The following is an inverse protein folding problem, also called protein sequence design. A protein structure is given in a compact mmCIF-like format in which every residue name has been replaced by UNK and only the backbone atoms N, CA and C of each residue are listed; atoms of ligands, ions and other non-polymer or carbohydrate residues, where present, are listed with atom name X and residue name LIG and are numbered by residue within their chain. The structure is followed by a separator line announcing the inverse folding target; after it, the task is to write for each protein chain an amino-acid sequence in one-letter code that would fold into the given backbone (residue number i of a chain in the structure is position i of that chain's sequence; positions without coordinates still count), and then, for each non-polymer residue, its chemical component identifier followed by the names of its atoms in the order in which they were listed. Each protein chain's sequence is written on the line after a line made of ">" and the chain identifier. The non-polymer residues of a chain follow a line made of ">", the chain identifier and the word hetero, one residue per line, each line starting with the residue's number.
data_IF_437202651798
#
_entry.id   IF_437202651798
#
_cell.length_a   1.000
_cell.length_b   1.000
_cell.length_c   1.000
_cell.angle_alpha   90.00
_cell.angle_beta   90.00
_cell.angle_gamma   90.00
#
_symmetry.space_group_name_H-M   'P 1'
#
loop_
_entity.id
_entity.type
_entity.pdbx_description
1 polymer ?
#
# COMPACT_ATOMS: atom_id res chain seq x y z
N UNK A 1 -22.90 -22.09 5.03
CA UNK A 1 -22.31 -21.57 4.66
C UNK A 1 -21.05 -21.20 5.01
N UNK A 2 -20.01 -21.54 4.37
CA UNK A 2 -18.47 -21.71 5.30
C UNK A 2 -18.22 -20.28 5.23
N UNK A 3 -17.95 -19.64 6.39
CA UNK A 3 -17.26 -18.53 6.84
C UNK A 3 -16.20 -17.86 5.83
N UNK A 4 -16.61 -17.02 5.13
CA UNK A 4 -15.55 -16.18 4.35
C UNK A 4 -14.40 -15.89 5.60
N UNK A 5 -13.09 -16.68 5.35
CA UNK A 5 -11.80 -15.78 5.78
C UNK A 5 -11.36 -14.65 5.15
N UNK A 6 -11.27 -13.32 5.89
CA UNK A 6 -10.86 -12.49 5.08
C UNK A 6 -9.06 -12.33 5.36
N UNK A 7 -8.69 -11.55 4.85
CA UNK A 7 -6.79 -11.11 4.65
C UNK A 7 -6.32 -12.34 4.97
N UNK A 8 -6.62 -13.88 4.39
CA UNK A 8 -5.66 -14.78 4.17
C UNK A 8 -4.46 -14.95 3.67
N UNK A 9 -3.56 -15.14 4.04
CA UNK A 9 -2.02 -14.72 3.27
C UNK A 9 -1.00 -16.18 3.63
N UNK A 10 -1.69 -17.38 3.70
CA UNK A 10 -1.52 -18.66 3.94
C UNK A 10 -1.05 -19.22 2.29
N UNK A 11 0.52 -19.70 2.11
CA UNK A 11 1.28 -19.51 0.66
C UNK A 11 0.10 -20.65 -0.06
N UNK A 12 -0.98 -21.60 0.39
CA UNK A 12 -1.83 -22.41 -0.69
C UNK A 12 -3.03 -21.72 -1.24
N UNK A 13 -3.25 -20.28 -0.26
CA UNK A 13 -4.51 -20.15 -0.55
C UNK A 13 -4.07 -18.65 -1.40
N UNK A 14 -3.17 -17.99 -1.43
CA UNK A 14 -2.69 -16.77 -1.95
C UNK A 14 -2.27 -17.06 -3.56
N UNK A 15 -2.51 -16.18 -4.07
CA UNK A 15 -2.03 -15.95 -5.44
C UNK A 15 -0.50 -15.33 -5.45
N UNK A 16 0.42 -15.93 -6.03
CA UNK A 16 1.80 -16.44 -5.91
C UNK A 16 2.48 -14.39 -6.24
N UNK A 17 1.68 -13.98 -6.64
CA UNK A 17 1.83 -12.50 -7.00
C UNK A 17 1.84 -11.33 -5.85
N UNK A 18 0.87 -11.76 -4.73
CA UNK A 18 0.82 -10.91 -3.74
C UNK A 18 1.75 -11.25 -2.79
N UNK A 19 2.05 -12.37 -2.73
CA UNK A 19 3.53 -12.83 -2.01
C UNK A 19 5.00 -12.28 -2.22
N UNK A 20 4.91 -11.97 -4.08
CA UNK A 20 6.09 -11.61 -4.61
C UNK A 20 6.04 -10.36 -4.63
N UNK A 21 4.62 -9.61 -4.30
CA UNK A 21 4.92 -8.03 -4.37
C UNK A 21 4.95 -7.35 -2.71
N UNK A 22 4.47 -8.06 -1.80
CA UNK A 22 5.67 -7.92 -0.27
C UNK A 22 6.84 -8.41 -0.33
N UNK A 23 7.71 -9.31 -1.25
CA UNK A 23 8.64 -9.64 -1.28
C UNK A 23 9.62 -8.41 -1.65
N UNK A 24 9.05 -8.20 -2.91
CA UNK A 24 10.05 -6.73 -3.05
C UNK A 24 9.54 -5.57 -2.24
N UNK A 25 8.33 -5.36 -1.99
CA UNK A 25 8.21 -4.21 -1.16
C UNK A 25 9.54 -4.27 0.32
N UNK A 26 9.11 -5.40 0.96
CA UNK A 26 10.12 -5.39 2.22
C UNK A 26 11.68 -5.04 1.73
N UNK A 27 11.95 -5.55 0.43
CA UNK A 27 13.75 -5.97 0.11
C UNK A 27 13.52 -4.11 -0.10
N UNK A 28 12.90 -3.18 -0.95
CA UNK A 28 13.55 -2.11 -1.71
C UNK A 28 12.54 -1.24 -0.57
N UNK A 29 11.94 -1.09 -0.03
CA UNK A 29 10.79 -0.05 0.88
C UNK A 29 12.27 -0.15 2.25
N UNK A 30 13.48 1.07 1.88
CA UNK A 30 14.28 1.82 2.95
C UNK A 30 13.72 2.97 3.04
N UNK A 31 14.57 3.42 3.97
CA UNK A 31 14.47 4.98 4.58
C UNK A 31 15.25 5.98 3.54
N UNK A 32 15.73 5.60 2.49
CA UNK A 32 16.28 6.31 1.68
C UNK A 32 15.41 6.62 0.09
N UNK A 33 14.59 5.26 -0.08
CA UNK A 33 13.93 5.27 -1.13
C UNK A 33 12.40 6.11 -0.32
N UNK A 34 12.15 5.96 0.86
CA UNK A 34 11.24 6.97 1.33
C UNK A 34 11.18 8.57 1.55
N UNK A 35 12.26 8.38 1.47
CA UNK A 35 12.93 9.82 1.52
C UNK A 35 12.95 10.19 -0.46
N UNK A 36 13.03 9.63 -1.23
CA UNK A 36 13.07 9.70 -2.72
C UNK A 36 11.71 9.98 -3.38
N UNK A 37 10.65 9.31 -2.45
CA UNK A 37 9.56 8.94 -3.18
C UNK A 37 8.80 10.04 -2.84
N UNK A 38 8.68 10.48 -1.27
CA UNK A 38 8.75 12.25 -0.52
C UNK A 38 8.83 13.20 -1.96
N UNK A 39 10.57 13.24 -2.02
CA UNK A 39 11.04 14.42 -3.00
C UNK A 39 10.55 14.24 -4.76
N UNK A 40 9.87 13.04 -5.31
CA UNK A 40 9.22 12.65 -6.04
C UNK A 40 7.88 13.07 -6.29
N UNK A 41 7.10 12.66 -5.05
CA UNK A 41 5.49 13.02 -5.45
C UNK A 41 4.97 14.46 -4.01
N UNK A 42 5.86 14.63 -3.56
CA UNK A 42 4.98 15.95 -2.44
C UNK A 42 5.65 17.18 -2.90
N UNK A 43 5.92 17.32 -4.04
CA UNK A 43 5.83 18.57 -5.24
C UNK A 43 4.49 19.00 -5.59
N UNK A 44 3.30 17.96 -5.50
CA UNK A 44 2.02 18.53 -5.84
C UNK A 44 1.72 19.03 -7.17
N UNK A 45 2.62 19.13 -8.27
CA UNK A 45 3.20 19.97 -9.28
C UNK A 45 1.72 19.54 -10.63
N UNK A 46 1.14 18.38 -10.32
CA UNK A 46 0.23 17.05 -11.62
C UNK A 46 -1.21 17.35 -10.42
N UNK A 47 -1.74 18.70 -10.96
CA UNK A 47 -3.23 18.69 -10.38
C UNK A 47 -4.31 18.17 -11.64
N UNK A 48 -4.93 17.54 -10.65
CA UNK A 48 -6.09 16.44 -11.42
C UNK A 48 -7.32 16.49 -10.75
N UNK A 49 -8.62 16.62 -11.64
CA UNK A 49 -10.21 17.03 -11.11
C UNK A 49 -10.21 15.72 -10.21
N UNK A 50 -11.37 15.44 -9.20
CA UNK A 50 -11.09 14.00 -8.21
C UNK A 50 -11.79 13.01 -9.85
N UNK A 51 -12.87 13.03 -10.33
CA UNK A 51 -13.72 12.43 -11.10
C UNK A 51 -12.39 11.62 -12.25
N UNK A 52 -11.68 12.47 -12.79
CA UNK A 52 -10.76 12.19 -14.15
C UNK A 52 -9.64 11.20 -12.96
N UNK A 53 -9.55 11.62 -11.31
CA UNK A 53 -8.75 10.53 -11.04
C UNK A 53 -9.20 9.33 -10.59
N UNK A 54 -10.75 8.77 -10.10
CA UNK A 54 -11.17 8.08 -10.14
C UNK A 54 -11.80 7.19 -11.42
N UNK A 55 -11.89 7.96 -12.56
CA UNK A 55 -11.66 7.09 -13.83
C UNK A 55 -10.64 6.40 -14.48
N UNK A 56 -9.56 7.05 -14.03
CA UNK A 56 -8.02 6.30 -13.84
C UNK A 56 -7.41 4.96 -13.20
N UNK A 57 -8.65 4.85 -11.87
CA UNK A 57 -8.65 4.01 -10.87
C UNK A 57 -9.52 2.59 -11.42
N UNK A 58 -9.92 3.16 -12.55
CA UNK A 58 -11.03 1.85 -13.41
C UNK A 58 -9.69 0.90 -13.81
N UNK A 59 -8.64 1.70 -14.48
CA UNK A 59 -7.49 0.93 -14.77
C UNK A 59 -7.02 -0.13 -13.98
N UNK A 60 -6.66 0.28 -12.78
CA UNK A 60 -5.92 -0.47 -11.35
C UNK A 60 -6.37 -1.42 -10.76
N UNK A 61 -6.17 -2.59 -10.62
CA UNK A 61 -6.21 -3.85 -9.52
C UNK A 61 -5.18 -3.98 -8.98
N UNK A 62 -5.29 -3.57 -7.63
CA UNK A 62 -4.33 -3.90 -6.69
C UNK A 62 -3.94 -4.95 -6.28
N UNK A 63 -2.52 -5.33 -6.97
CA UNK A 63 -1.78 -6.63 -6.84
C UNK A 63 -1.61 -6.90 -5.00
N UNK A 64 -1.76 -6.38 -4.13
CA UNK A 64 -1.58 -6.51 -2.52
C UNK A 64 -2.56 -6.95 -1.98
N UNK A 65 -4.15 -7.21 -2.53
CA UNK A 65 -5.21 -7.72 -1.78
C UNK A 65 -5.09 -8.72 -2.38
N UNK A 66 -5.06 -9.85 -1.21
CA UNK A 66 -5.51 -11.51 -1.38
C UNK A 66 -7.26 -11.37 -1.17
N UNK A 67 -8.16 -10.47 -1.43
CA UNK A 67 -9.52 -10.71 -1.18
C UNK A 67 -9.83 -10.26 -2.49
N UNK A 68 -9.33 -8.53 -3.09
CA UNK A 68 -10.38 -8.11 -4.18
C UNK A 68 -9.34 -8.53 -5.77
N UNK A 69 -10.24 -8.61 -6.62
CA UNK A 69 -9.69 -8.92 -8.13
C UNK A 69 -10.46 -7.82 -9.25
N UNK A 70 -11.18 -6.44 -8.37
CA UNK A 70 -11.82 -6.05 -8.85
C UNK A 70 -11.01 -4.34 -8.80
N UNK A 71 -11.52 -3.80 -9.99
CA UNK A 71 -11.08 -2.13 -10.62
C UNK A 71 -11.15 -1.54 -9.31
N UNK A 72 -10.13 -0.51 -8.83
CA UNK A 72 -9.64 0.36 -7.86
C UNK A 72 -10.96 1.18 -7.05
N UNK A 73 -11.46 1.96 -8.16
CA UNK A 73 -12.82 2.73 -8.34
C UNK A 73 -13.65 1.66 -7.57
N UNK A 74 -14.01 0.40 -8.00
CA UNK A 74 -15.16 -0.37 -7.07
C UNK A 74 -15.33 -0.25 -5.86
N UNK A 75 -14.06 -0.53 -5.37
CA UNK A 75 -14.04 -0.67 -4.40
C UNK A 75 -14.09 0.98 -3.49
N UNK A 76 -13.57 1.94 -3.65
CA UNK A 76 -13.81 3.37 -3.05
C UNK A 76 -15.75 3.12 -3.16
N UNK A 77 -16.26 3.22 -4.03
CA UNK A 77 -17.62 3.42 -4.04
C UNK A 77 -18.40 1.98 -3.38
N UNK A 78 -17.74 1.14 -2.78
CA UNK A 78 -17.93 0.04 -1.97
C UNK A 78 -17.82 -0.20 -0.42
N UNK A 79 -16.73 1.07 -0.22
CA UNK A 79 -16.44 1.68 1.08
C UNK A 79 -17.35 2.78 1.52
N UNK A 80 -17.73 3.35 0.67
CA UNK A 80 -18.54 5.09 0.72
C UNK A 80 -19.87 4.53 1.03
N UNK A 81 -20.59 3.76 0.37
CA UNK A 81 -21.55 3.17 0.72
C UNK A 81 -21.94 2.41 1.36
N UNK A 82 -21.26 1.25 1.72
CA UNK A 82 -20.74 0.83 3.30
C UNK A 82 -21.30 1.56 4.42
N UNK A 83 -20.52 2.87 4.60
CA UNK A 83 -20.58 3.60 5.26
C UNK A 83 -21.49 4.33 5.17
N UNK A 84 -22.14 4.77 4.35
CA UNK A 84 -23.37 5.54 3.90
C UNK A 84 -24.28 4.54 4.57
N UNK A 85 -24.28 2.96 4.75
CA UNK A 85 -25.80 2.55 4.71
C UNK A 85 -25.58 1.71 6.56
N UNK A 86 -23.93 2.04 6.72
CA UNK A 86 -24.17 2.04 8.23
C UNK A 86 -24.30 3.65 8.67
N UNK A 87 -25.65 4.42 7.83
CA UNK A 87 -25.87 5.46 8.83
C UNK A 87 -24.47 6.85 8.96
N UNK A 88 -23.73 6.42 8.84
CA UNK A 88 -22.51 7.80 9.29
C UNK A 88 -22.52 9.23 8.81
N UNK A 89 -21.73 9.69 9.15
CA UNK A 89 -21.92 11.27 9.08
C UNK A 89 -20.98 11.40 7.26
N UNK A 90 -21.78 12.61 6.64
CA UNK A 90 -21.29 12.63 4.77
C UNK A 90 -19.87 12.79 5.01
N UNK A 91 -19.16 13.11 5.90
CA UNK A 91 -17.69 13.50 5.79
C UNK A 91 -16.83 11.63 5.71
N UNK A 92 -17.61 10.93 6.48
CA UNK A 92 -16.94 9.43 6.63
C UNK A 92 -17.23 8.93 5.25
N UNK A 93 -18.12 9.37 4.57
CA UNK A 93 -18.62 8.32 3.16
C UNK A 93 -17.85 9.19 2.39
N UNK A 94 -17.50 10.19 2.43
CA UNK A 94 -16.34 11.27 1.89
C UNK A 94 -14.57 10.39 1.71
N UNK A 95 -14.97 10.47 3.14
CA UNK A 95 -13.40 9.59 3.64
C UNK A 95 -12.77 7.99 2.62
N UNK A 96 -13.91 7.76 2.87
CA UNK A 96 -14.48 6.05 2.25
C UNK A 96 -14.39 6.32 0.88
N UNK A 97 -14.58 6.90 -0.25
CA UNK A 97 -14.22 7.58 -1.33
C UNK A 97 -12.97 7.88 -1.59
N UNK A 98 -12.44 8.34 -1.03
CA UNK A 98 -11.27 9.29 -1.33
C UNK A 98 -9.97 8.42 -0.98
N UNK A 99 -10.06 7.25 -0.10
CA UNK A 99 -8.83 7.09 0.72
C UNK A 99 -7.87 6.61 -0.49
N UNK A 100 -8.08 5.85 -1.22
CA UNK A 100 -6.83 4.86 -1.50
C UNK A 100 -6.88 6.08 -3.19
N UNK A 101 -7.50 7.22 -3.20
CA UNK A 101 -6.98 7.80 -5.20
C UNK A 101 -5.36 7.97 -4.58
N UNK A 102 -4.45 7.88 -3.59
CA UNK A 102 -3.30 7.84 -3.81
C UNK A 102 -2.35 6.81 -4.73
N UNK A 103 -2.94 6.15 -5.27
CA UNK A 103 -2.88 5.05 -6.30
C UNK A 103 -2.85 5.48 -7.91
N UNK A 104 -3.40 6.63 -7.79
CA UNK A 104 -3.74 7.96 -9.12
C UNK A 104 -2.05 7.84 -9.63
N UNK A 105 -0.98 7.67 -8.45
CA UNK A 105 0.48 7.93 -8.97
C UNK A 105 1.16 7.02 -9.32
N UNK A 106 0.55 5.87 -10.27
CA UNK A 106 1.10 4.98 -11.19
C UNK A 106 0.90 5.75 -12.53
N UNK A 107 0.36 7.10 -12.64
CA UNK A 107 0.67 7.40 -13.35
C UNK A 107 1.71 8.54 -13.99
N UNK A 108 2.13 8.83 -13.39
CA UNK A 108 3.93 8.79 -13.18
C UNK A 108 4.97 8.14 -12.61
N UNK A 109 4.32 6.63 -12.18
CA UNK A 109 5.45 5.63 -11.74
C UNK A 109 6.11 4.87 -12.78
N UNK A 110 7.02 4.25 -12.38
CA UNK A 110 7.81 3.40 -12.96
C UNK A 110 8.12 2.49 -12.59
N UNK A 111 8.47 0.91 -13.00
CA UNK A 111 8.90 0.08 -12.78
C UNK A 111 9.85 -0.31 -11.54
N UNK A 112 10.93 0.55 -12.06
CA UNK A 112 12.24 0.63 -11.34
C UNK A 112 12.17 1.30 -9.91
N UNK A 113 11.40 2.26 -9.54
CA UNK A 113 10.47 2.94 -8.16
C UNK A 113 9.40 2.17 -7.48
N UNK A 114 8.49 1.35 -8.39
CA UNK A 114 7.76 0.16 -7.88
C UNK A 114 6.08 0.45 -7.85
N UNK A 115 6.12 1.71 -8.51
CA UNK A 115 4.70 2.69 -8.74
C UNK A 115 4.27 2.71 -9.95
N UNK A 116 4.57 1.94 -11.04
CA UNK A 116 3.61 1.31 -12.06
C UNK A 116 2.82 0.47 -11.81
N UNK A 117 1.79 0.61 -12.89
CA UNK A 117 0.69 -0.91 -12.74
C UNK A 117 1.28 -2.21 -13.07
N UNK A 118 2.54 -2.46 -13.24
CA UNK A 118 2.96 -3.48 -13.23
C UNK A 118 3.76 -3.86 -12.34
N UNK A 119 4.09 -2.96 -11.65
CA UNK A 119 5.31 -3.40 -10.22
C UNK A 119 4.37 -2.11 -9.59
N UNK A 120 3.41 -2.45 -8.44
CA UNK A 120 3.24 -1.95 -7.05
C UNK A 120 3.68 -1.47 -6.33
N UNK A 121 4.79 -2.11 -5.43
CA UNK A 121 5.65 -2.43 -4.19
C UNK A 121 5.78 -1.11 -3.43
N UNK A 122 5.84 -0.04 -4.71
CA UNK A 122 6.29 1.55 -3.79
C UNK A 122 4.29 2.07 -3.93
N UNK A 123 3.39 1.27 -3.91
CA UNK A 123 2.35 2.09 -3.96
C UNK A 123 1.32 1.36 -2.78
N UNK A 124 0.91 0.01 -2.80
CA UNK A 124 -0.41 -0.27 -2.29
C UNK A 124 0.39 -1.77 -1.15
N UNK A 125 -0.56 -2.07 -0.40
CA UNK A 125 -0.19 -2.78 0.04
C UNK A 125 -0.07 -2.42 2.20
N UNK A 126 0.11 -3.20 2.86
CA UNK A 126 0.14 -2.96 4.01
C UNK A 126 1.16 -2.45 4.46
N UNK A 127 1.49 -1.21 5.00
CA UNK A 127 2.90 -0.32 5.01
C UNK A 127 3.26 -0.95 6.56
N UNK A 128 5.24 -0.30 6.58
CA UNK A 128 5.26 -0.40 8.18
C UNK A 128 6.17 0.66 8.25
N UNK A 129 7.08 0.63 9.60
CA UNK A 129 7.51 2.23 9.74
C UNK A 129 9.11 1.70 9.46
N UNK A 130 10.08 2.48 8.30
CA UNK A 130 10.99 2.76 7.84
C UNK A 130 12.46 3.40 8.77
N UNK A 131 13.56 2.95 9.11
CA UNK A 131 14.32 3.43 9.66
C UNK A 131 14.39 3.25 11.27
N UNK A 132 13.54 2.17 11.05
CA UNK A 132 14.06 1.22 13.27
C UNK A 132 13.81 0.01 12.24
N UNK A 133 13.97 -0.88 13.63
CA UNK A 133 13.63 -2.75 13.12
C UNK A 133 11.73 -2.58 12.96
N UNK A 134 11.62 -3.71 11.59
CA UNK A 134 10.92 -3.88 11.40
C UNK A 134 10.01 -5.23 11.90
N UNK A 135 8.82 -5.02 12.83
CA UNK A 135 8.21 -5.37 13.21
C UNK A 135 7.93 -7.05 12.95
N UNK A 136 7.83 -8.78 13.34
CA UNK A 136 7.76 -9.64 13.06
C UNK A 136 6.38 -9.72 13.34
N UNK A 137 5.80 -9.03 13.42
CA UNK A 137 3.83 -9.06 13.03
C UNK A 137 3.22 -8.44 11.35
N UNK A 138 4.19 -7.85 10.79
CA UNK A 138 4.02 -7.47 9.38
C UNK A 138 3.76 -9.00 8.72
N UNK A 139 2.66 -8.84 7.42
CA UNK A 139 2.49 -9.65 6.39
C UNK A 139 3.82 -10.09 6.14
N UNK A 140 3.93 -11.54 6.10
CA UNK A 140 6.10 -12.06 5.52
C UNK A 140 6.87 -11.50 6.02
N UNK A 141 6.93 -12.07 7.89
CA UNK A 141 7.95 -11.55 8.54
C UNK A 141 9.42 -12.07 8.20
N UNK A 142 9.64 -13.38 7.57
CA UNK A 142 10.58 -13.72 7.09
C UNK A 142 11.16 -12.82 5.83
N UNK A 143 10.34 -11.80 5.61
CA UNK A 143 11.22 -11.15 4.38
C UNK A 143 11.78 -10.20 5.19
N UNK A 144 11.29 -9.77 6.19
CA UNK A 144 12.09 -8.57 7.27
C UNK A 144 13.96 -8.56 6.58
N UNK A 145 14.59 -9.76 7.01
CA UNK A 145 16.00 -10.19 6.54
C UNK A 145 16.81 -9.59 4.98
N UNK A 146 15.54 -9.16 4.11
CA UNK A 146 15.96 -8.65 2.80
C UNK A 146 16.25 -7.21 2.61
N UNK A 147 15.60 -6.80 3.77
CA UNK A 147 15.57 -5.26 3.83
C UNK A 147 17.31 -4.96 3.91
N UNK A 148 18.30 -3.94 3.53
CA UNK A 148 19.23 -3.66 3.73
C UNK A 148 19.56 -2.91 4.80
N UNK A 149 18.47 -2.04 5.51
CA UNK A 149 18.11 -1.55 6.88
C UNK A 149 18.37 -2.02 7.82
N UNK A 150 17.69 -3.62 7.70
CA UNK A 150 17.99 -4.21 9.12
C UNK A 150 19.38 -4.82 8.97
N UNK A 151 20.02 -4.18 8.37
CA UNK A 151 21.78 -4.77 8.60
C UNK A 151 22.30 -3.26 8.84
N UNK A 152 21.91 -2.37 9.36
CA UNK A 152 22.27 -0.81 9.14
C UNK A 152 21.96 -0.80 10.97
N UNK A 153 23.29 -0.66 12.00
CA UNK A 153 22.82 -0.68 13.29
C UNK A 153 21.92 1.24 13.61
N UNK A 154 22.20 2.29 12.60
CA UNK A 154 20.85 3.36 13.06
C UNK A 154 19.48 2.50 12.52
N UNK A 155 19.13 1.69 12.11
CA UNK A 155 18.08 1.40 11.68
C UNK A 155 17.02 0.03 12.28
N UNK A 156 17.92 -0.58 12.50
CA UNK A 156 17.69 -2.26 13.34
C UNK A 156 17.77 -2.42 14.93
N UNK A 157 16.83 -0.99 15.74
CA UNK A 157 16.92 -1.29 16.96
C UNK A 157 15.63 -0.78 16.70
N UNK A 158 14.82 -1.02 18.18
CA UNK A 158 13.51 -1.08 18.19
C UNK A 158 13.42 0.48 17.82
N UNK A 159 13.65 1.16 18.32
CA UNK A 159 13.40 3.20 17.80
C UNK A 159 14.21 3.07 16.94
N UNK A 160 15.06 3.29 16.37
CA UNK A 160 16.03 3.13 15.39
C UNK A 160 16.56 4.81 15.36
N UNK A 161 16.12 5.83 14.20
CA UNK A 161 16.15 7.03 14.09
C UNK A 161 15.04 7.80 15.12
N UNK A 162 14.02 7.16 16.10
CA UNK A 162 12.76 7.86 16.09
C UNK A 162 13.04 7.96 17.85
N UNK A 163 12.19 9.11 18.30
CA UNK A 163 12.42 9.02 20.01
C UNK A 163 11.35 8.14 20.85
N UNK A 164 11.58 7.70 21.58
CA UNK A 164 10.28 6.55 22.68
C UNK A 164 9.24 7.65 22.94
N UNK A 165 8.15 7.41 23.01
CA UNK A 165 6.78 8.62 23.17
C UNK A 165 6.31 7.72 24.50
#
# INVERSE_FOLDING_TARGET
>A
MMEKTFRNYDPLDVKSAVREHYRKMRQHQTLDYVRNMHKKYLTFDRPMPLWEAMEHLNSLIDVSDPDLDLPNVQHLIQSAEAIREDNRPDWMQLTGLIHDLGKVMYLWGSDEDGTSQAEQWGMVGDVFVVGCALPDTCVYPEFNVLNPDMKDERYNTPTGIYEEG
#
